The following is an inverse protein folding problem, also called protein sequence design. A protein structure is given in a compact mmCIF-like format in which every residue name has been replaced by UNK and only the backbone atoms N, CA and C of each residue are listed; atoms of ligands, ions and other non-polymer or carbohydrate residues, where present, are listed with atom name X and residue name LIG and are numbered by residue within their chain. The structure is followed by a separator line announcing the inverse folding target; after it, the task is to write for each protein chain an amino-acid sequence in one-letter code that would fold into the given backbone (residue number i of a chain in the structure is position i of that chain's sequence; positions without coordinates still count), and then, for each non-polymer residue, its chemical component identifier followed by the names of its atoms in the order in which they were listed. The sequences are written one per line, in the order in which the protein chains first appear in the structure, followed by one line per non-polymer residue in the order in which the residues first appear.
data_IF_290476054376
#
_entry.id   IF_290476054376
#
_cell.length_a   1.000
_cell.length_b   1.000
_cell.length_c   1.000
_cell.angle_alpha   90.00
_cell.angle_beta   90.00
_cell.angle_gamma   90.00
#
_symmetry.space_group_name_H-M   'P 1'
#
loop_
_entity.id
_entity.type
_entity.pdbx_description
1 polymer ?
#
# COMPACT_ATOMS: atom_id res chain seq x y z
N UNK A 1 -2.10 12.10 16.09
CA UNK A 1 -1.66 10.97 14.82
C UNK A 1 -1.41 12.13 13.88
N UNK A 2 -0.42 11.87 12.98
CA UNK A 2 0.21 12.81 12.02
C UNK A 2 -0.17 11.28 10.87
N UNK A 3 -0.03 11.95 9.50
CA UNK A 3 -0.17 10.96 8.44
C UNK A 3 1.19 12.06 7.53
N UNK A 4 2.09 11.67 6.78
CA UNK A 4 3.06 12.09 5.78
C UNK A 4 3.55 10.92 4.88
N UNK A 5 3.66 12.06 3.55
CA UNK A 5 3.54 11.00 2.33
C UNK A 5 4.57 11.66 1.71
N UNK A 6 5.59 12.38 1.77
CA UNK A 6 6.63 13.45 1.89
C UNK A 6 7.70 12.79 1.34
N UNK A 7 8.44 12.69 0.43
CA UNK A 7 9.61 11.64 -0.17
C UNK A 7 10.56 11.68 0.46
N UNK A 8 10.66 12.92 1.49
CA UNK A 8 11.74 12.85 2.21
C UNK A 8 11.67 12.30 3.50
N UNK A 9 10.42 12.43 4.26
CA UNK A 9 10.21 11.42 4.94
C UNK A 9 10.31 10.05 5.04
N UNK A 10 9.78 9.24 3.78
CA UNK A 10 9.70 8.17 3.23
C UNK A 10 11.50 7.34 3.44
N UNK A 11 12.14 8.46 2.87
CA UNK A 11 13.62 8.15 2.24
C UNK A 11 14.05 8.16 3.81
N UNK A 12 14.04 9.34 4.88
CA UNK A 12 14.70 9.33 6.16
C UNK A 12 13.80 7.77 7.06
N UNK A 13 12.43 7.16 6.47
CA UNK A 13 12.30 6.36 7.05
C UNK A 13 12.88 4.31 6.64
N UNK A 14 12.92 4.85 6.09
CA UNK A 14 13.46 3.85 4.79
C UNK A 14 13.32 2.17 5.17
N UNK A 15 14.27 2.20 6.51
CA UNK A 15 14.68 0.21 7.17
C UNK A 15 13.05 0.33 7.68
N UNK A 16 11.94 0.96 7.71
CA UNK A 16 10.61 0.68 8.37
C UNK A 16 9.83 0.35 6.84
N UNK A 17 9.80 0.94 6.24
CA UNK A 17 9.12 1.27 4.51
C UNK A 17 9.94 -0.42 4.21
N UNK A 18 10.84 -0.85 3.64
CA UNK A 18 11.57 -1.43 3.57
C UNK A 18 10.90 -2.78 4.25
N UNK A 19 10.89 -2.83 5.49
CA UNK A 19 10.15 -4.20 6.16
C UNK A 19 8.57 -4.22 5.92
N UNK A 20 8.39 -3.01 6.03
CA UNK A 20 6.68 -3.09 5.51
C UNK A 20 6.79 -3.50 3.78
N UNK A 21 7.14 -3.31 2.86
CA UNK A 21 7.24 -3.88 1.45
C UNK A 21 7.65 -5.27 1.54
N UNK A 22 8.67 -6.03 2.17
CA UNK A 22 8.99 -7.23 2.31
C UNK A 22 8.05 -7.99 3.05
N UNK A 23 7.33 -7.09 4.23
CA UNK A 23 6.06 -8.03 4.99
C UNK A 23 5.11 -8.11 3.87
N UNK A 24 4.55 -7.06 3.13
CA UNK A 24 3.37 -7.25 2.43
C UNK A 24 3.34 -8.15 1.43
N UNK A 25 4.91 -8.60 0.92
CA UNK A 25 5.01 -8.91 -0.04
C UNK A 25 5.25 -10.40 -0.20
N UNK A 26 4.44 -11.29 0.99
CA UNK A 26 4.65 -12.51 1.10
C UNK A 26 4.23 -13.61 -0.05
N UNK A 27 3.36 -12.96 -0.62
CA UNK A 27 2.97 -13.80 -2.66
C UNK A 27 4.10 -13.78 -2.98
N UNK A 28 5.19 -12.97 -3.01
CA UNK A 28 6.48 -12.74 -3.87
C UNK A 28 7.60 -13.94 -3.23
N UNK A 29 8.25 -14.65 -4.20
CA UNK A 29 9.03 -15.71 -3.65
C UNK A 29 10.30 -14.94 -2.91
N UNK A 30 10.91 -15.28 -1.77
CA UNK A 30 12.08 -14.55 -1.00
C UNK A 30 13.11 -13.77 -1.66
N UNK A 31 13.43 -14.62 -2.70
CA UNK A 31 14.95 -14.90 -3.39
C UNK A 31 14.18 -13.23 -4.53
N UNK A 32 13.31 -12.74 -4.82
CA UNK A 32 12.80 -11.99 -5.68
C UNK A 32 12.33 -10.57 -4.75
N UNK A 33 12.31 -10.67 -3.37
CA UNK A 33 11.37 -9.84 -2.88
C UNK A 33 12.76 -8.64 -2.55
N UNK A 34 14.26 -8.44 -2.84
CA UNK A 34 14.82 -7.87 -2.78
C UNK A 34 14.65 -6.79 -4.45
N UNK A 35 14.54 -7.78 -5.03
CA UNK A 35 14.39 -6.83 -6.53
C UNK A 35 12.94 -5.84 -6.36
N UNK A 36 12.37 -6.89 -5.92
CA UNK A 36 10.69 -5.90 -5.68
C UNK A 36 10.57 -4.76 -4.82
N UNK A 37 11.40 -4.87 -3.41
CA UNK A 37 11.95 -3.39 -2.48
C UNK A 37 12.77 -2.46 -3.51
N UNK A 38 13.71 -2.75 -4.47
CA UNK A 38 14.16 -1.81 -5.42
C UNK A 38 13.43 -1.42 -6.37
N UNK A 39 12.63 -2.37 -6.74
CA UNK A 39 11.52 -1.00 -8.18
C UNK A 39 10.50 -0.85 -7.42
N UNK A 40 10.11 -1.08 -6.09
CA UNK A 40 9.00 -0.06 -5.29
C UNK A 40 10.18 1.29 -4.85
N UNK A 41 11.23 0.94 -4.48
CA UNK A 41 12.07 2.47 -4.12
C UNK A 41 12.10 2.86 -5.99
N UNK A 42 12.31 2.73 -6.91
CA UNK A 42 12.05 3.43 -8.42
C UNK A 42 10.89 3.89 -8.20
N UNK A 43 10.18 3.21 -8.01
CA UNK A 43 8.29 4.23 -8.40
C UNK A 43 8.38 5.17 -6.75
N UNK A 44 8.67 4.54 -5.74
CA UNK A 44 8.29 5.98 -5.17
C UNK A 44 9.40 7.35 -5.19
N UNK A 45 10.40 7.24 -5.95
CA UNK A 45 11.19 8.15 -6.51
C UNK A 45 10.43 9.26 -7.36
N UNK A 46 10.23 8.39 -8.53
CA UNK A 46 9.59 8.98 -9.63
C UNK A 46 8.38 9.49 -9.72
N UNK A 47 7.39 9.04 -8.36
CA UNK A 47 6.26 9.32 -8.50
C UNK A 47 5.10 8.68 -8.80
N UNK A 48 5.54 7.30 -8.86
CA UNK A 48 5.17 6.09 -9.88
C UNK A 48 4.01 5.58 -8.45
N UNK A 49 4.30 5.65 -7.23
CA UNK A 49 3.79 5.07 -6.30
C UNK A 49 4.06 6.26 -5.00
N UNK A 50 2.93 5.99 -4.12
CA UNK A 50 2.39 7.15 -3.05
C UNK A 50 2.64 6.08 -2.22
N UNK A 51 3.44 6.86 -1.17
CA UNK A 51 3.64 5.93 0.33
C UNK A 51 3.03 7.14 1.50
N UNK A 52 2.22 6.76 2.36
CA UNK A 52 1.78 7.20 3.74
C UNK A 52 2.20 6.74 4.80
N UNK A 53 3.12 7.57 5.89
CA UNK A 53 3.42 6.79 6.67
C UNK A 53 2.38 7.69 8.08
N UNK A 54 1.60 6.65 8.67
CA UNK A 54 0.94 6.80 10.00
C UNK A 54 1.80 6.99 11.19
N UNK A 55 1.98 7.92 11.85
CA UNK A 55 2.88 8.09 12.89
C UNK A 55 2.62 9.43 14.52
N UNK A 56 2.49 9.01 15.20
CA UNK A 56 2.24 9.94 16.18
C UNK A 56 3.72 11.09 17.08
N UNK A 57 4.15 10.84 16.10
CA UNK A 57 5.54 12.25 15.94
C UNK A 57 6.72 11.45 16.03
N UNK A 58 6.75 10.17 17.06
CA UNK A 58 8.07 9.73 17.71
C UNK A 58 8.29 8.35 16.58
N UNK A 59 7.03 7.45 16.70
CA UNK A 59 6.83 6.03 16.37
C UNK A 59 5.86 6.09 15.27
N UNK A 60 6.37 5.10 13.91
CA UNK A 60 6.02 4.81 12.82
C UNK A 60 4.88 3.57 13.39
N UNK A 61 2.93 3.51 13.41
CA UNK A 61 2.02 2.36 13.47
C UNK A 61 1.89 2.18 12.59
N UNK A 62 2.17 2.64 11.02
CA UNK A 62 1.54 1.72 9.58
C UNK A 62 1.95 2.45 8.68
N UNK A 63 2.57 1.58 7.80
CA UNK A 63 3.02 2.12 6.38
C UNK A 63 1.55 1.57 5.35
N UNK A 64 1.46 2.64 4.48
CA UNK A 64 0.32 2.29 2.95
C UNK A 64 0.96 2.95 2.04
N UNK A 65 1.20 2.19 1.01
CA UNK A 65 1.40 2.57 -0.54
C UNK A 65 0.18 2.27 -1.54
N UNK A 66 0.04 3.01 -2.44
CA UNK A 66 -0.87 2.94 -3.55
C UNK A 66 0.00 3.39 -4.83
N UNK A 67 0.23 2.82 -5.94
CA UNK A 67 0.15 3.11 -7.39
C UNK A 67 -1.39 3.42 -8.18
N UNK A 68 -0.93 4.33 -9.41
CA UNK A 68 -2.33 3.82 -10.28
C UNK A 68 -2.15 2.73 -11.29
N UNK A 69 -3.16 2.42 -11.30
CA UNK A 69 -3.01 1.11 -12.49
C UNK A 69 -4.03 1.35 -13.79
N UNK A 70 -3.95 1.15 -14.77
CA UNK A 70 -4.75 1.03 -15.93
C UNK A 70 -5.13 -0.26 -16.28
N UNK A 71 -6.30 -1.10 -16.75
CA UNK A 71 -6.49 -1.97 -17.24
C UNK A 71 -7.39 -1.65 -18.26
N UNK A 72 -6.77 -3.01 -18.99
CA UNK A 72 -7.83 -2.83 -20.09
C UNK A 72 -7.50 -2.23 -21.35
N UNK A 73 -6.99 -2.35 -22.74
CA UNK A 73 -6.73 -2.41 -23.69
C UNK A 73 -7.16 -0.49 -24.02
N UNK A 74 -8.11 -0.33 -25.26
CA UNK A 74 -8.09 1.12 -25.22
C UNK A 74 -9.42 1.59 -24.58
N UNK A 75 -10.19 0.91 -24.00
CA UNK A 75 -11.39 1.25 -22.92
C UNK A 75 -10.56 1.78 -21.23
N UNK A 76 -8.96 1.53 -21.08
CA UNK A 76 -8.63 1.18 -19.88
C UNK A 76 -9.07 2.48 -18.78
N UNK A 77 -9.41 1.81 -17.82
CA UNK A 77 -10.29 2.21 -16.89
C UNK A 77 -8.84 2.73 -15.38
N UNK A 78 -8.65 3.76 -15.04
CA UNK A 78 -7.28 4.20 -14.07
C UNK A 78 -8.12 3.69 -12.48
N UNK A 79 -7.28 2.59 -11.94
CA UNK A 79 -7.61 2.25 -10.16
C UNK A 79 -6.75 2.41 -9.49
N UNK A 80 -6.44 2.32 -8.53
CA UNK A 80 -5.57 2.52 -7.29
C UNK A 80 -5.71 1.03 -6.75
N UNK A 81 -4.07 0.62 -6.86
CA UNK A 81 -4.01 -0.46 -5.85
C UNK A 81 -3.23 0.12 -4.79
N UNK A 82 -3.57 -0.69 -3.69
CA UNK A 82 -2.62 -0.29 -2.45
C UNK A 82 -1.77 -1.72 -2.05
N UNK A 83 -0.43 -1.10 -2.38
CA UNK A 83 0.67 -2.17 -1.79
C UNK A 83 1.81 -1.26 -1.48
N UNK A 84 2.52 -1.11 -0.18
CA UNK A 84 2.26 -2.50 0.46
C UNK A 84 1.00 -1.81 1.37
N UNK A 85 0.68 -2.84 2.46
CA UNK A 85 0.00 -2.61 3.84
C UNK A 85 0.34 -3.05 4.97
N UNK A 86 0.89 -2.19 6.02
CA UNK A 86 1.71 -3.13 6.87
C UNK A 86 1.36 -2.53 8.93
N UNK A 87 1.06 -2.89 9.26
CA UNK A 87 0.80 -2.36 10.86
C UNK A 87 1.93 -2.73 11.13
N UNK A 88 2.37 -1.63 12.28
CA UNK A 88 3.22 -2.28 13.35
C UNK A 88 2.41 -2.02 14.49
N UNK A 89 1.91 -1.08 14.61
CA UNK A 89 1.14 -1.68 16.08
C UNK A 89 -0.73 -1.49 15.75
N UNK A 90 -1.11 -1.81 16.52
CA UNK A 90 -2.59 -1.78 16.92
C UNK A 90 -3.11 -0.06 16.01
N UNK A 91 -3.99 -0.26 14.89
CA UNK A 91 -4.54 1.02 14.46
C UNK A 91 -6.17 1.44 15.23
N UNK A 92 -6.00 2.72 15.56
CA UNK A 92 -7.33 3.55 16.32
C UNK A 92 -8.36 3.15 15.15
N UNK A 93 -9.75 3.51 15.22
CA UNK A 93 -10.42 4.12 14.09
C UNK A 93 -10.09 4.99 13.67
N UNK A 94 -9.92 5.87 14.47
CA UNK A 94 -9.15 7.32 14.01
C UNK A 94 -7.98 7.29 12.75
N UNK A 95 -7.19 6.37 13.57
CA UNK A 95 -5.86 5.89 12.25
C UNK A 95 -6.20 5.43 11.23
N UNK A 96 -7.21 4.82 10.96
CA UNK A 96 -7.93 3.98 10.03
C UNK A 96 -8.59 5.36 8.86
N UNK A 97 -9.59 6.03 9.28
CA UNK A 97 -10.14 6.97 8.67
C UNK A 97 -9.15 8.03 8.06
N UNK A 98 -8.39 8.71 8.62
CA UNK A 98 -6.90 9.31 8.06
C UNK A 98 -6.32 8.70 6.94
N UNK A 99 -6.00 7.66 7.20
CA UNK A 99 -5.57 6.42 5.84
C UNK A 99 -6.39 6.30 4.42
N UNK A 100 -7.83 5.83 5.26
CA UNK A 100 -9.02 5.97 4.06
C UNK A 100 -9.10 7.25 3.30
N UNK A 101 -8.78 8.64 4.25
CA UNK A 101 -9.08 10.08 4.07
C UNK A 101 -8.01 10.13 2.60
N UNK A 102 -6.86 9.51 2.96
CA UNK A 102 -5.47 9.75 2.16
C UNK A 102 -5.80 9.42 0.99
N UNK A 103 -6.32 7.58 0.95
CA UNK A 103 -6.20 6.93 0.01
C UNK A 103 -7.34 7.68 -1.31
N UNK A 104 -8.73 7.93 -0.27
CA UNK A 104 -9.89 8.43 -1.24
C UNK A 104 -9.67 9.82 -1.99
N UNK A 105 -8.57 10.81 -1.43
CA UNK A 105 -8.63 11.60 -2.13
C UNK A 105 -7.52 11.44 -3.22
N UNK A 106 -6.45 10.81 -3.07
CA UNK A 106 -5.34 10.57 -3.99
C UNK A 106 -6.16 9.68 -4.79
N UNK A 107 -7.26 8.60 -5.27
CA UNK A 107 -8.01 8.53 -5.95
C UNK A 107 -8.78 9.32 -6.83
N UNK A 108 -9.43 10.66 -6.14
CA UNK A 108 -10.02 11.16 -6.64
C UNK A 108 -9.49 12.42 -7.34
N UNK A 109 -7.98 12.81 -6.80
CA UNK A 109 -7.48 13.41 -7.47
C UNK A 109 -6.72 13.08 -8.56
N UNK A 110 -6.67 11.78 -8.90
CA UNK A 110 -6.46 11.08 -10.21
C UNK A 110 -7.19 10.26 -10.63
N UNK A 111 -8.72 10.52 -10.75
CA UNK A 111 -9.59 10.51 -11.17
C UNK A 111 -10.17 9.02 -11.62
N UNK A 112 -9.41 8.22 -10.23
CA UNK A 112 -9.65 6.95 -9.69
C UNK A 112 -11.40 6.71 -9.33
N UNK A 113 -11.90 5.51 -9.71
CA UNK A 113 -13.22 5.35 -9.12
C UNK A 113 -13.18 4.45 -7.92
N UNK A 114 -12.06 3.63 -8.13
CA UNK A 114 -12.02 2.15 -7.21
C UNK A 114 -10.90 2.06 -6.99
N UNK A 115 -10.72 1.81 -5.74
CA UNK A 115 -9.44 1.16 -4.91
C UNK A 115 -9.88 -0.25 -4.26
N UNK A 116 -8.71 -0.96 -5.09
CA UNK A 116 -8.12 -2.45 -4.90
C UNK A 116 -7.08 -2.57 -3.61
N UNK A 117 -7.05 -3.31 -3.29
CA UNK A 117 -6.06 -3.83 -2.02
C UNK A 117 -5.75 -5.67 -2.54
N UNK A 118 -4.79 -5.87 -2.59
CA UNK A 118 -4.39 -7.34 -2.42
C UNK A 118 -3.03 -7.72 -1.13
N UNK A 119 -3.65 -8.34 -0.31
CA UNK A 119 -2.67 -8.91 0.58
C UNK A 119 -2.55 -10.57 1.08
N UNK A 120 -1.29 -11.34 1.25
CA UNK A 120 -1.22 -12.28 1.64
C UNK A 120 -1.58 -12.36 3.31
N UNK A 121 -1.30 -11.32 4.12
CA UNK A 121 -1.71 -11.34 5.13
C UNK A 121 -2.86 -11.32 5.98
N UNK A 122 -3.39 -11.93 6.68
CA UNK A 122 -4.66 -12.35 7.23
C UNK A 122 -5.15 -11.32 7.95
N UNK A 123 -4.33 -10.74 8.90
CA UNK A 123 -4.47 -9.23 9.59
C UNK A 123 -4.64 -7.55 8.35
N UNK A 124 -3.97 -8.00 7.48
CA UNK A 124 -4.43 -6.89 6.80
C UNK A 124 -6.16 -6.78 6.14
N UNK A 125 -6.72 -8.66 5.84
CA UNK A 125 -7.85 -8.46 5.56
C UNK A 125 -8.72 -8.35 6.75
N UNK A 126 -8.68 -8.75 7.55
CA UNK A 126 -9.52 -8.10 8.77
C UNK A 126 -9.51 -6.71 8.91
N UNK A 127 -8.28 -5.67 8.71
CA UNK A 127 -8.43 -3.84 7.96
C UNK A 127 -9.11 -3.61 7.33
N UNK A 128 -8.81 -4.18 6.49
CA UNK A 128 -10.20 -3.54 5.02
C UNK A 128 -11.31 -4.03 5.09
N UNK A 129 -11.57 -4.97 5.87
CA UNK A 129 -12.92 -5.30 5.79
C UNK A 129 -13.33 -4.24 7.71
N UNK A 130 -12.87 -3.72 7.95
CA UNK A 130 -13.17 -3.11 9.39
C UNK A 130 -13.09 -1.77 8.84
N UNK A 131 -12.81 -1.16 7.98
CA UNK A 131 -12.58 -0.30 7.09
C UNK A 131 -13.68 0.02 6.10
N UNK A 132 -14.26 -0.56 5.96
CA UNK A 132 -15.70 -0.62 4.72
C UNK A 132 -15.14 -1.81 3.27
N UNK A 133 -13.83 -1.87 3.27
CA UNK A 133 -13.56 -2.78 2.17
C UNK A 133 -14.19 -3.99 1.92
N UNK A 134 -14.65 -4.73 0.24
CA UNK A 134 -15.71 -5.74 0.30
C UNK A 134 -14.63 -6.89 -0.84
N UNK A 135 -14.96 -8.07 0.08
CA UNK A 135 -13.98 -9.26 -0.80
C UNK A 135 -14.53 -9.35 -2.42
N UNK A 136 -14.00 -9.31 -2.88
CA UNK A 136 -13.96 -9.50 -4.71
C UNK A 136 -13.50 -10.75 -5.65
N UNK A 137 -12.12 -11.26 -5.05
CA UNK A 137 -11.49 -12.08 -5.88
C UNK A 137 -10.39 -12.96 -4.99
N UNK A 138 -10.35 -13.94 -5.12
CA UNK A 138 -8.98 -14.71 -5.42
C UNK A 138 -8.14 -14.87 -5.65
N UNK A 139 -6.91 -14.86 -5.32
CA UNK A 139 -5.72 -14.90 -6.16
C UNK A 139 -5.02 -16.25 -6.30
N UNK A 140 -4.74 -16.77 -7.61
CA UNK A 140 -4.33 -17.97 -7.45
C UNK A 140 -2.93 -18.15 -7.92
N UNK A 141 -1.84 -19.06 -7.75
CA UNK A 141 -0.75 -19.02 -8.80
C UNK A 141 -0.23 -20.28 -8.64
N UNK A 142 0.44 -20.22 -9.91
CA UNK A 142 1.30 -21.26 -10.42
C UNK A 142 2.70 -21.39 -10.46
N UNK A 143 3.54 -21.52 -9.49
CA UNK A 143 4.80 -21.31 -9.94
C UNK A 143 5.87 -21.99 -11.16
N UNK A 144 6.40 -21.38 -12.06
CA UNK A 144 6.87 -22.00 -13.13
C UNK A 144 8.10 -22.73 -12.73
N UNK A 145 8.57 -24.01 -13.75
CA UNK A 145 9.53 -24.88 -13.12
C UNK A 145 10.63 -24.91 -14.39
#
# INVERSE_FOLDING_TARGET
MKVTCEVEDIMANWPKVRYAIQQASLIVPEKERDVLVYNTACEILTGHRKIWILHDGVNIKAIVGAVIQKSGGAESVPSIIISPIFGFTPMTVEDKELLKKGLMDFARNNKCNVIYGYSANPKAWVIAEKIGMTFVAKVYKWEVV
#
